data_IF_966339324374
#
_entry.id   IF_966339324374
#
_cell.length_a   1.000
_cell.length_b   1.000
_cell.length_c   1.000
_cell.angle_alpha   90.00
_cell.angle_beta   90.00
_cell.angle_gamma   90.00
#
_symmetry.space_group_name_H-M   'P 1'
#
loop_
_entity.id
_entity.type
_entity.pdbx_description
1 polymer ?
#
# COMPACT_ATOMS: atom_id res chain seq x y z
N UNK A 1 -43.63 -29.71 17.57
CA UNK A 1 -41.98 -28.90 16.89
C UNK A 1 -41.95 -27.43 17.22
N UNK A 2 -41.83 -26.76 18.43
CA UNK A 2 -41.72 -25.44 18.54
C UNK A 2 -40.46 -24.86 17.73
N UNK A 3 -40.92 -23.95 16.74
CA UNK A 3 -40.04 -23.14 16.29
C UNK A 3 -39.36 -21.84 16.92
N UNK A 4 -38.15 -22.33 17.63
CA UNK A 4 -37.85 -21.49 18.22
C UNK A 4 -37.34 -19.59 17.84
N UNK A 5 -38.06 -18.52 18.19
CA UNK A 5 -37.98 -17.33 17.95
C UNK A 5 -36.09 -17.47 17.11
N UNK A 6 -35.73 -17.19 16.20
CA UNK A 6 -34.88 -17.01 15.76
C UNK A 6 -34.11 -15.82 16.35
N UNK A 7 -32.90 -15.65 17.29
CA UNK A 7 -32.67 -14.61 17.76
C UNK A 7 -32.56 -13.20 16.78
N UNK A 8 -33.02 -12.50 17.43
CA UNK A 8 -33.55 -10.99 16.60
C UNK A 8 -31.83 -10.65 16.79
N UNK A 9 -31.27 -10.68 15.73
CA UNK A 9 -29.90 -9.72 15.34
C UNK A 9 -30.03 -8.34 15.67
N UNK A 10 -29.99 -8.05 16.84
CA UNK A 10 -29.97 -6.41 17.08
C UNK A 10 -28.60 -5.68 16.05
N UNK A 11 -28.90 -5.64 14.71
CA UNK A 11 -27.43 -5.05 14.12
C UNK A 11 -27.80 -3.16 14.92
N UNK A 12 -27.05 -3.02 15.67
CA UNK A 12 -27.17 -2.12 15.98
C UNK A 12 -26.28 -0.92 15.20
N UNK A 13 -27.23 -0.15 14.74
CA UNK A 13 -27.39 0.93 13.47
C UNK A 13 -25.94 1.75 13.51
N UNK A 14 -24.94 1.36 12.73
CA UNK A 14 -23.41 1.76 12.86
C UNK A 14 -24.24 3.65 13.27
N UNK A 15 -23.10 4.22 13.57
CA UNK A 15 -22.98 5.26 13.20
C UNK A 15 -22.68 5.84 11.78
N UNK A 16 -22.84 7.04 11.46
CA UNK A 16 -23.21 7.19 9.63
C UNK A 16 -21.42 7.29 9.81
N UNK A 17 -20.79 7.78 10.38
CA UNK A 17 -19.02 8.35 10.40
C UNK A 17 -18.20 7.02 10.20
N UNK A 18 -18.38 6.03 10.70
CA UNK A 18 -18.33 4.48 10.72
C UNK A 18 -18.34 3.79 9.65
N UNK A 19 -19.57 3.99 9.07
CA UNK A 19 -20.13 3.12 7.63
C UNK A 19 -18.92 3.95 6.87
N UNK A 20 -19.09 5.11 6.72
CA UNK A 20 -18.49 6.05 5.75
C UNK A 20 -17.14 5.85 5.98
N UNK A 21 -16.38 6.14 7.30
CA UNK A 21 -14.70 5.50 7.59
C UNK A 21 -14.56 4.04 6.67
N UNK A 22 -15.32 3.03 7.17
CA UNK A 22 -15.46 1.84 6.88
C UNK A 22 -14.97 1.71 5.41
N UNK A 23 -16.22 2.24 4.87
CA UNK A 23 -16.35 2.08 3.48
C UNK A 23 -14.95 2.58 2.52
N UNK A 24 -14.37 3.88 3.05
CA UNK A 24 -13.51 4.39 2.40
C UNK A 24 -12.03 3.79 2.95
N UNK A 25 -12.08 3.08 3.54
CA UNK A 25 -10.91 2.07 4.58
C UNK A 25 -10.54 1.29 3.45
N UNK A 26 -11.82 0.29 3.06
CA UNK A 26 -12.18 -0.74 2.05
C UNK A 26 -11.73 -0.56 0.70
N UNK A 27 -11.80 0.52 0.38
CA UNK A 27 -11.59 0.99 -1.01
C UNK A 27 -9.88 0.83 -1.17
N UNK A 28 -9.64 2.40 0.20
CA UNK A 28 -8.29 2.87 -0.43
C UNK A 28 -7.49 1.23 -0.02
N UNK A 29 -7.83 0.78 0.98
CA UNK A 29 -6.96 -0.93 1.76
C UNK A 29 -7.09 -1.76 0.34
N UNK A 30 -7.80 -1.57 -0.44
CA UNK A 30 -7.76 -2.75 -1.63
C UNK A 30 -6.93 -2.00 -2.70
N UNK A 31 -6.77 -0.81 -3.13
CA UNK A 31 -6.04 0.18 -3.85
C UNK A 31 -4.47 -0.10 -3.59
N UNK A 32 -4.32 -0.17 -2.19
CA UNK A 32 -3.10 -0.06 -1.85
C UNK A 32 -2.13 -1.80 -1.59
N UNK A 33 -3.37 -2.37 -1.49
CA UNK A 33 -3.22 -3.99 -1.63
C UNK A 33 -2.30 -3.97 -3.16
N UNK A 34 -3.16 -3.83 -4.10
CA UNK A 34 -2.94 -4.04 -5.13
C UNK A 34 -2.01 -3.18 -5.50
N UNK A 35 -1.63 -1.84 -5.56
CA UNK A 35 -0.73 -1.35 -5.94
C UNK A 35 1.03 -2.10 -5.28
N UNK A 36 0.98 -2.26 -3.69
CA UNK A 36 1.87 -2.59 -3.43
C UNK A 36 2.29 -4.36 -3.82
N UNK A 37 1.04 -5.26 -3.92
CA UNK A 37 1.42 -5.79 -5.18
C UNK A 37 2.14 -5.97 -6.17
N UNK A 38 1.93 -4.83 -7.15
CA UNK A 38 3.02 -4.48 -8.36
C UNK A 38 3.87 -4.36 -8.39
N UNK A 39 4.49 -3.23 -7.04
CA UNK A 39 5.37 -2.77 -7.50
C UNK A 39 6.48 -3.70 -6.22
N UNK A 40 6.02 -5.01 -5.92
CA UNK A 40 6.65 -6.31 -4.99
C UNK A 40 7.14 -6.99 -6.19
N UNK A 41 5.91 -7.81 -6.91
CA UNK A 41 6.40 -8.21 -8.57
C UNK A 41 7.05 -7.48 -9.55
N UNK A 42 7.60 -6.50 -9.45
CA UNK A 42 8.46 -5.52 -10.09
C UNK A 42 10.28 -6.01 -9.37
N UNK A 43 10.08 -5.82 -8.14
CA UNK A 43 11.02 -5.83 -7.83
C UNK A 43 11.99 -7.25 -7.09
N UNK A 44 10.99 -8.06 -7.24
CA UNK A 44 11.03 -10.03 -6.86
C UNK A 44 11.44 -10.09 -8.88
N UNK A 45 11.02 -10.10 -9.52
CA UNK A 45 11.40 -9.94 -11.20
C UNK A 45 13.08 -9.38 -10.87
N UNK A 46 13.49 -7.96 -10.64
CA UNK A 46 15.02 -7.23 -10.50
C UNK A 46 15.70 -7.99 -9.53
N UNK A 47 15.21 -9.12 -8.83
CA UNK A 47 15.64 -9.30 -7.91
C UNK A 47 16.37 -10.90 -7.89
N UNK A 48 15.79 -11.71 -9.22
CA UNK A 48 15.77 -12.86 -9.13
C UNK A 48 17.23 -13.47 -9.77
N UNK A 49 18.32 -14.70 -10.07
CA UNK A 49 19.23 -14.20 -11.16
C UNK A 49 19.13 -14.18 -12.24
N UNK A 50 17.81 -14.29 -12.69
CA UNK A 50 17.65 -14.03 -14.76
C UNK A 50 17.59 -12.80 -14.65
N UNK A 51 16.77 -11.70 -13.63
CA UNK A 51 16.82 -10.12 -13.80
C UNK A 51 18.25 -9.77 -13.65
N UNK A 52 18.92 -10.14 -12.83
CA UNK A 52 20.76 -10.03 -12.57
C UNK A 52 21.63 -10.54 -13.96
N UNK A 53 20.84 -11.52 -14.69
CA UNK A 53 21.98 -12.04 -15.66
C UNK A 53 21.41 -11.22 -17.03
N UNK A 54 19.83 -10.72 -17.09
CA UNK A 54 19.86 -9.57 -18.30
C UNK A 54 20.15 -8.04 -17.57
N UNK A 55 20.67 -7.78 -16.93
CA UNK A 55 21.44 -7.01 -16.34
C UNK A 55 22.76 -6.75 -16.43
N UNK A 56 23.57 -7.98 -16.89
CA UNK A 56 24.41 -8.25 -17.25
C UNK A 56 24.90 -8.43 -19.04
N UNK A 57 24.03 -9.07 -19.25
CA UNK A 57 23.90 -9.16 -20.87
C UNK A 57 22.78 -8.67 -21.80
N UNK A 58 23.46 -7.30 -21.99
CA UNK A 58 22.76 -6.62 -23.32
C UNK A 58 21.08 -6.50 -22.89
N UNK A 59 20.76 -4.92 -22.84
CA UNK A 59 19.51 -4.60 -23.19
C UNK A 59 19.70 -4.45 -24.43
N UNK A 60 20.14 -5.20 -25.75
CA UNK A 60 19.70 -5.37 -26.65
C UNK A 60 18.21 -5.06 -27.20
N UNK A 61 17.62 -3.99 -28.05
CA UNK A 61 16.11 -4.10 -28.92
C UNK A 61 16.32 -4.72 -29.95
N UNK A 62 15.53 -5.84 -29.46
CA UNK A 62 15.70 -6.63 -30.68
C UNK A 62 14.41 -6.69 -31.62
N UNK A 63 14.65 -6.26 -32.77
CA UNK A 63 13.52 -5.24 -33.87
C UNK A 63 12.20 -7.13 -33.83
N UNK A 64 12.10 -8.07 -33.44
CA UNK A 64 10.88 -8.47 -33.46
C UNK A 64 10.43 -8.27 -31.94
N UNK A 65 10.78 -7.75 -31.05
CA UNK A 65 10.03 -7.27 -29.92
C UNK A 65 9.86 -6.34 -29.60
N UNK A 66 10.56 -5.22 -30.63
CA UNK A 66 9.92 -4.22 -30.88
C UNK A 66 8.56 -3.87 -31.79
N UNK A 67 8.47 -5.17 -32.93
CA UNK A 67 7.35 -5.19 -33.55
C UNK A 67 6.30 -6.33 -32.98
N UNK A 68 6.52 -6.44 -31.98
CA UNK A 68 5.51 -7.08 -31.26
C UNK A 68 4.65 -6.51 -30.15
N UNK A 69 5.80 -5.54 -29.57
CA UNK A 69 5.40 -4.55 -28.50
C UNK A 69 4.78 -2.67 -29.34
N UNK A 70 5.00 -2.98 -30.53
CA UNK A 70 4.76 -1.60 -31.13
C UNK A 70 5.34 -0.38 -31.00
N UNK A 71 6.83 -0.07 -30.37
CA UNK A 71 7.29 0.30 -29.96
C UNK A 71 8.58 0.72 -30.66
N UNK A 72 8.94 2.24 -31.08
CA UNK A 72 9.78 2.37 -31.65
C UNK A 72 11.47 2.10 -31.54
N UNK A 73 12.51 2.17 -31.81
CA UNK A 73 13.93 2.01 -31.31
C UNK A 73 14.05 2.95 -30.67
N UNK A 74 13.77 4.20 -30.96
CA UNK A 74 14.39 4.98 -29.75
C UNK A 74 13.66 5.07 -28.37
N UNK A 75 12.59 4.35 -28.64
CA UNK A 75 11.39 4.51 -27.22
C UNK A 75 12.00 3.71 -26.56
N UNK A 76 12.62 2.29 -27.02
CA UNK A 76 13.29 1.48 -26.74
C UNK A 76 14.66 1.84 -25.74
N UNK A 77 15.76 1.92 -26.37
CA UNK A 77 16.74 2.74 -26.44
C UNK A 77 16.66 4.18 -25.08
N UNK A 78 15.63 4.74 -24.68
CA UNK A 78 15.11 5.49 -24.19
C UNK A 78 14.98 4.67 -22.74
N UNK A 79 14.62 3.61 -22.80
CA UNK A 79 13.84 2.91 -21.43
C UNK A 79 14.95 2.30 -21.27
N UNK A 80 15.56 1.54 -21.82
CA UNK A 80 17.30 1.25 -21.61
C UNK A 80 17.87 2.06 -20.38
N UNK A 81 18.51 2.95 -21.53
CA UNK A 81 18.94 4.32 -20.92
C UNK A 81 18.29 4.63 -19.30
N UNK A 82 17.29 4.48 -19.02
CA UNK A 82 16.05 4.55 -17.84
C UNK A 82 16.68 3.22 -16.93
N UNK A 83 16.66 2.02 -17.46
CA UNK A 83 16.66 1.34 -16.61
C UNK A 83 18.35 1.33 -16.33
N UNK A 84 19.23 1.47 -17.02
CA UNK A 84 20.83 1.90 -16.73
C UNK A 84 20.65 2.73 -15.37
N UNK A 85 20.35 3.10 -15.83
CA UNK A 85 20.81 4.67 -14.97
C UNK A 85 19.92 4.31 -13.56
N UNK A 86 18.96 3.71 -13.76
CA UNK A 86 18.25 3.58 -12.34
C UNK A 86 19.32 2.40 -11.68
N UNK A 87 19.66 1.36 -12.47
CA UNK A 87 20.36 0.38 -11.76
C UNK A 87 21.71 0.90 -11.28
N UNK A 88 22.67 1.67 -12.26
CA UNK A 88 24.13 2.02 -11.41
C UNK A 88 23.71 3.31 -10.28
N UNK A 89 22.19 3.80 -10.27
CA UNK A 89 22.40 4.64 -8.87
C UNK A 89 21.46 3.89 -7.62
N UNK A 90 20.61 2.44 -7.55
CA UNK A 90 19.96 2.20 -6.50
C UNK A 90 21.39 1.39 -5.79
N UNK A 91 20.88 1.46 -4.66
CA UNK A 91 21.83 1.12 -3.38
C UNK A 91 21.37 -0.19 -3.36
N UNK A 92 22.45 -1.34 -3.29
CA UNK A 92 21.82 -3.29 -3.39
C UNK A 92 21.24 -3.27 -2.02
N UNK A 93 21.36 -2.19 -0.54
CA UNK A 93 20.18 -2.13 0.43
C UNK A 93 19.01 -1.94 0.10
N UNK A 94 18.76 -0.97 -0.67
CA UNK A 94 17.39 -0.43 -0.83
C UNK A 94 16.53 -1.17 -1.65
N UNK A 95 16.87 -2.46 -2.32
CA UNK A 95 15.70 -3.58 -2.50
C UNK A 95 15.26 -4.09 -1.18
N UNK A 96 16.19 -4.84 -0.56
CA UNK A 96 15.83 -5.33 0.62
C UNK A 96 15.06 -4.79 1.31
N UNK A 97 15.35 -3.26 2.20
CA UNK A 97 14.16 -2.40 2.52
C UNK A 97 13.14 -2.65 1.75
N UNK A 98 12.60 -2.13 0.70
CA UNK A 98 11.38 -2.24 -0.21
C UNK A 98 10.94 -3.26 -0.02
N UNK A 99 11.47 -4.41 0.01
CA UNK A 99 10.76 -5.72 -0.33
C UNK A 99 10.04 -5.93 0.80
N UNK A 100 11.16 -5.36 1.86
CA UNK A 100 10.39 -5.95 3.78
C UNK A 100 9.03 -5.20 4.47
N UNK A 101 9.70 -3.94 3.65
CA UNK A 101 8.49 -2.76 3.94
C UNK A 101 7.32 -2.79 3.01
N UNK A 102 7.23 -3.47 2.16
CA UNK A 102 6.24 -3.94 0.78
C UNK A 102 5.65 -4.76 0.96
N UNK A 103 6.03 -6.12 1.64
CA UNK A 103 5.18 -7.16 2.41
C UNK A 103 4.49 -6.78 3.88
N UNK A 104 5.36 -6.07 4.24
CA UNK A 104 4.82 -5.16 5.57
C UNK A 104 3.57 -4.69 5.09
N UNK A 105 3.33 -3.53 4.28
CA UNK A 105 2.61 -2.93 3.62
C UNK A 105 1.32 -3.87 2.87
N UNK A 106 1.76 -4.75 2.70
CA UNK A 106 0.34 -5.91 2.08
C UNK A 106 -0.61 -5.87 3.41
N UNK A 107 0.30 -6.71 4.26
CA UNK A 107 -0.48 -7.12 5.45
C UNK A 107 -1.02 -6.30 6.26
N UNK A 108 -0.74 -4.83 6.58
CA UNK A 108 -1.71 -4.07 7.17
C UNK A 108 -2.27 -3.26 6.16
N UNK A 109 -2.18 -3.01 4.68
CA UNK A 109 -3.33 -2.96 3.98
C UNK A 109 -4.30 -3.83 4.42
N UNK A 110 -4.25 -5.26 3.98
CA UNK A 110 -5.39 -6.35 4.35
C UNK A 110 -5.68 -5.99 5.91
N UNK A 111 -5.05 -5.93 6.87
CA UNK A 111 -5.43 -5.42 7.96
C UNK A 111 -6.52 -4.08 8.00
N UNK A 112 -6.34 -3.04 6.94
CA UNK A 112 -7.39 -1.94 7.07
C UNK A 112 -8.62 -2.32 6.20
N UNK A 113 -8.32 -3.49 5.66
CA UNK A 113 -9.73 -4.20 4.87
C UNK A 113 -10.48 -4.63 5.76
N UNK A 114 -9.82 -5.59 6.77
CA UNK A 114 -10.76 -6.68 7.93
C UNK A 114 -11.09 -5.27 8.70
N UNK A 115 -10.33 -4.33 9.52
CA UNK A 115 -10.98 -3.04 10.14
C UNK A 115 -11.81 -2.24 9.56
N UNK A 116 -11.71 -2.05 8.12
CA UNK A 116 -13.34 -1.34 8.08
C UNK A 116 -14.70 -2.05 7.64
N UNK A 117 -14.39 -3.09 7.01
CA UNK A 117 -15.22 -3.86 7.11
C UNK A 117 -16.16 -4.24 8.28
N UNK A 118 -15.72 -4.07 9.29
CA UNK A 118 -15.77 -4.39 10.73
C UNK A 118 -16.07 -2.94 11.54
N UNK A 119 -15.70 -1.99 10.85
CA UNK A 119 -16.47 -0.27 11.21
C UNK A 119 -17.74 -0.06 10.40
N UNK A 120 -17.81 -1.12 9.18
CA UNK A 120 -19.50 -0.75 8.53
C UNK A 120 -20.43 -1.47 9.44
N UNK A 121 -19.78 -2.85 10.19
CA UNK A 121 -20.91 -3.74 10.95
C UNK A 121 -20.89 -3.41 12.46
N UNK A 122 -20.23 -1.92 12.69
CA UNK A 122 -19.99 -1.19 13.97
C UNK A 122 -19.63 -2.43 14.98
N UNK A 123 -18.31 -3.05 14.49
CA UNK A 123 -17.79 -4.36 15.86
C UNK A 123 -17.81 -3.06 16.99
N UNK A 124 -17.76 -3.62 18.24
CA UNK A 124 -16.92 -2.69 19.24
C UNK A 124 -15.43 -2.36 19.79
N UNK A 125 -14.83 -3.45 18.68
CA UNK A 125 -13.46 -3.52 19.05
C UNK A 125 -12.59 -2.93 17.59
N UNK A 126 -13.58 -2.59 16.86
CA UNK A 126 -13.38 -2.27 14.93
C UNK A 126 -12.65 -0.83 15.42
N UNK A 127 -13.17 0.32 15.85
CA UNK A 127 -12.46 1.41 16.18
C UNK A 127 -10.86 1.17 16.67
N UNK A 128 -10.41 0.61 17.88
CA UNK A 128 -9.18 0.36 18.30
C UNK A 128 -8.45 -0.28 17.33
N UNK A 129 -9.10 -1.23 16.75
CA UNK A 129 -8.39 -2.13 16.00
C UNK A 129 -8.09 -1.18 14.88
N UNK A 130 -8.72 -0.02 14.37
CA UNK A 130 -8.94 0.35 13.02
C UNK A 130 -7.34 1.26 13.43
N UNK A 131 -7.72 2.03 14.54
CA UNK A 131 -6.60 2.91 14.75
C UNK A 131 -5.29 2.68 15.12
N UNK A 132 -4.98 1.14 15.62
CA UNK A 132 -4.00 0.51 15.51
C UNK A 132 -3.41 0.42 14.35
N UNK A 133 -4.00 -0.60 13.02
CA UNK A 133 -3.38 -0.71 11.76
C UNK A 133 -3.09 0.59 10.94
N UNK A 134 -4.01 1.74 11.44
CA UNK A 134 -3.49 3.10 10.84
C UNK A 134 -2.19 3.39 11.20
N UNK A 135 -2.11 3.40 12.72
CA UNK A 135 -0.38 3.94 13.23
C UNK A 135 0.83 2.70 12.63
N UNK A 136 -0.31 1.59 12.18
CA UNK A 136 1.17 0.90 11.63
C UNK A 136 1.12 1.16 10.11
N UNK A 137 0.46 1.47 9.37
CA UNK A 137 0.75 1.72 8.05
C UNK A 137 1.20 3.13 7.95
N UNK A 138 1.20 4.55 9.11
CA UNK A 138 1.77 5.57 9.32
C UNK A 138 3.28 5.42 9.64
N UNK A 139 3.63 4.41 10.40
CA UNK A 139 5.20 3.73 10.33
C UNK A 139 5.79 3.36 9.39
N UNK A 140 5.34 2.56 8.75
CA UNK A 140 5.75 2.44 7.42
C UNK A 140 6.03 3.06 6.35
N UNK A 141 4.91 3.97 6.31
CA UNK A 141 4.83 5.51 4.96
C UNK A 141 6.54 6.12 5.48
N UNK A 142 6.91 6.40 7.37
CA UNK A 142 7.74 6.91 7.41
C UNK A 142 8.68 6.30 7.40
N UNK A 143 9.15 4.98 7.48
CA UNK A 143 10.01 4.40 7.83
C UNK A 143 10.88 4.31 5.48
N UNK A 144 9.27 4.32 4.82
CA UNK A 144 9.80 4.12 3.62
C UNK A 144 9.74 5.29 2.80
N UNK A 145 9.73 6.31 3.84
CA UNK A 145 10.25 8.13 3.26
C UNK A 145 11.72 7.68 3.64
N UNK A 146 12.13 7.71 4.71
CA UNK A 146 13.01 7.88 5.04
C UNK A 146 14.29 7.21 3.93
N UNK A 147 13.71 6.03 3.98
CA UNK A 147 14.41 4.92 2.85
C UNK A 147 15.16 5.34 1.96
N UNK A 148 14.06 6.16 1.30
CA UNK A 148 13.88 6.88 0.28
C UNK A 148 14.54 7.89 -0.17
N UNK A 149 14.73 8.79 1.01
CA UNK A 149 15.27 10.36 1.44
C UNK A 149 16.59 9.84 1.35
N UNK A 150 16.93 8.83 1.88
CA UNK A 150 18.76 8.04 2.06
C UNK A 150 19.22 7.38 0.54
N UNK A 151 18.35 7.33 -0.16
CA UNK A 151 18.87 6.90 -1.71
C UNK A 151 19.06 7.53 -2.79
N UNK A 152 19.45 7.54 -4.03
CA UNK A 152 19.37 8.30 -4.98
C UNK A 152 18.70 8.82 -5.37
N UNK A 153 18.83 9.96 -6.48
CA UNK A 153 18.23 10.86 -6.87
C UNK A 153 16.57 10.02 -7.83
N UNK A 154 17.26 9.18 -8.26
CA UNK A 154 16.14 8.87 -9.29
C UNK A 154 14.92 7.93 -7.89
N UNK A 155 15.50 7.32 -7.32
CA UNK A 155 14.50 6.94 -6.10
C UNK A 155 13.52 7.81 -5.43
N UNK A 156 14.10 8.80 -5.23
CA UNK A 156 13.77 10.19 -4.37
C UNK A 156 12.47 10.55 -5.26
N UNK A 157 12.53 10.67 -6.25
CA UNK A 157 11.54 11.05 -7.68
C UNK A 157 10.50 10.42 -7.41
N UNK A 158 10.95 8.96 -7.76
CA UNK A 158 9.67 7.91 -7.72
C UNK A 158 8.93 7.71 -6.76
N UNK A 159 9.62 7.67 -5.28
CA UNK A 159 8.53 6.95 -4.01
C UNK A 159 7.98 8.26 -3.38
N UNK A 160 8.82 9.50 -3.38
CA UNK A 160 9.21 10.20 -2.22
C UNK A 160 7.50 10.85 -2.37
N UNK A 161 7.04 11.26 -3.39
CA UNK A 161 5.52 12.01 -3.54
C UNK A 161 4.51 10.76 -3.14
N UNK A 162 4.84 9.55 -3.13
CA UNK A 162 3.64 8.50 -3.18
C UNK A 162 3.80 8.35 -1.70
N UNK A 163 4.82 8.30 -0.76
CA UNK A 163 5.38 8.49 0.75
C UNK A 163 4.47 9.28 1.71
N UNK A 164 4.65 10.44 1.23
CA UNK A 164 3.61 11.46 1.72
C UNK A 164 2.17 11.85 1.57
N UNK A 165 2.11 11.12 -0.09
CA UNK A 165 0.42 11.68 0.31
C UNK A 165 -0.54 10.36 0.84
N UNK A 166 0.21 8.90 1.21
CA UNK A 166 -0.48 7.80 2.16
C UNK A 166 -0.22 8.05 3.53
N UNK A 167 1.45 8.84 3.74
CA UNK A 167 1.27 9.27 5.09
C UNK A 167 0.22 10.31 5.71
N UNK A 168 -0.48 11.19 4.49
CA UNK A 168 -1.40 12.62 4.76
C UNK A 168 -2.41 11.36 4.92
N UNK A 169 -3.37 10.84 3.84
CA UNK A 169 -4.18 9.76 3.61
C UNK A 169 -4.72 9.08 5.30
N UNK A 170 -3.54 8.18 5.58
CA UNK A 170 -3.69 7.87 6.62
C UNK A 170 -3.66 8.06 8.09
N UNK A 171 -3.22 9.34 8.33
CA UNK A 171 -3.15 10.36 9.43
C UNK A 171 -4.76 10.78 9.65
N UNK A 172 -5.16 11.37 8.24
CA UNK A 172 -6.57 11.64 7.91
C UNK A 172 -7.39 11.15 8.74
N UNK A 173 -7.84 9.80 7.98
CA UNK A 173 -8.35 8.19 8.61
C UNK A 173 -8.54 8.26 10.03
N UNK A 174 -7.21 8.22 10.53
CA UNK A 174 -6.85 8.06 11.62
C UNK A 174 -7.59 8.90 12.91
N UNK A 175 -6.79 10.24 12.61
CA UNK A 175 -7.77 11.11 13.12
C UNK A 175 -9.26 11.60 13.51
N UNK A 176 -9.55 11.45 12.13
CA UNK A 176 -10.96 11.28 11.91
C UNK A 176 -12.37 10.17 12.47
N UNK A 177 -11.14 8.77 12.82
CA UNK A 177 -12.01 8.14 13.82
C UNK A 177 -11.51 7.89 15.18
N UNK A 178 -10.14 8.84 15.47
CA UNK A 178 -9.79 8.76 16.97
C UNK A 178 -10.76 10.16 17.76
N UNK A 179 -10.88 11.24 16.81
CA UNK A 179 -12.29 12.41 16.87
C UNK A 179 -13.57 11.71 17.31
N UNK A 180 -13.63 11.28 16.95
CA UNK A 180 -15.30 10.64 16.61
C UNK A 180 -15.87 9.54 17.86
N UNK A 181 -14.70 8.51 17.88
CA UNK A 181 -14.97 7.57 19.05
C UNK A 181 -14.44 8.20 20.18
N UNK A 182 -13.83 9.11 20.46
CA UNK A 182 -13.38 9.71 21.81
C UNK A 182 -14.64 10.33 22.32
N UNK A 183 -14.84 11.26 21.19
CA UNK A 183 -16.21 12.33 21.44
C UNK A 183 -17.59 11.57 21.95
N UNK A 184 -17.60 10.96 21.64
CA UNK A 184 -18.92 9.54 21.89
C UNK A 184 -18.22 9.25 23.11
N UNK A 185 -17.47 9.05 23.56
CA UNK A 185 -17.14 8.25 24.82
C UNK A 185 -17.32 9.45 26.57
N UNK A 186 -16.94 10.34 25.97
CA UNK A 186 -17.06 11.91 26.92
C UNK A 186 -18.74 12.29 26.85
N UNK A 187 -19.66 11.60 26.07
CA UNK A 187 -20.99 11.95 26.10
C UNK A 187 -21.95 11.18 27.19
N UNK A 188 -20.80 9.78 27.28
CA UNK A 188 -21.40 8.85 28.29
C UNK A 188 -21.15 8.31 29.55
N UNK A 189 -19.89 9.62 29.81
CA UNK A 189 -19.77 9.31 31.44
C UNK A 189 -20.34 10.37 32.06
#
# INVERSE_FOLDING_TARGET
MDVAPSANEHRSVAPRWAEWMGVIAVILGAYLTASQGVHLTKQYVFALPIGQAERAQNLECPEDELREEGITLEVCRQMQADIEATLITTPRWFLRAQIGLGIAGIILAAGSLITGMALVDWRAWAPGAFITVMAGLIALELAGFIVSANSGPMIRKAYLWDYLLWLAIHISLMTGVLAAWTGGREDTE
#
